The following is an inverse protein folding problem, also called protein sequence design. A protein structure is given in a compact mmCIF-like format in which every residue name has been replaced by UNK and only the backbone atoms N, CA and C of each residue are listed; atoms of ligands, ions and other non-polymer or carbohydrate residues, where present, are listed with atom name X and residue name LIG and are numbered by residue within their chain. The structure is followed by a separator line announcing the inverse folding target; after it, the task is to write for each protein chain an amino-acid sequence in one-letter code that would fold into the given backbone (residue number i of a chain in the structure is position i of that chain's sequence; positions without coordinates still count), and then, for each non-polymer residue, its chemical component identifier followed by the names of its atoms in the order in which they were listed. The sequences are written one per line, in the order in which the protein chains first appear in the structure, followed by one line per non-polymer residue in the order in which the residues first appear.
data_IF_994678046959
#
_entry.id   IF_994678046959
#
_cell.length_a   1.000
_cell.length_b   1.000
_cell.length_c   1.000
_cell.angle_alpha   90.00
_cell.angle_beta   90.00
_cell.angle_gamma   90.00
#
_symmetry.space_group_name_H-M   'P 1'
#
loop_
_entity.id
_entity.type
_entity.pdbx_description
1 polymer ?
#
# COMPACT_ATOMS: atom_id res chain seq x y z
N UNK A 1 -8.76 9.28 -2.67
CA UNK A 1 -7.49 10.35 -1.76
C UNK A 1 -6.16 9.60 -2.96
N UNK A 2 -6.10 8.25 -2.81
CA UNK A 2 -5.05 7.70 -3.33
C UNK A 2 -4.72 7.19 -4.92
N UNK A 3 -6.28 7.43 -5.30
CA UNK A 3 -6.33 6.72 -6.35
C UNK A 3 -5.22 6.95 -7.84
N UNK A 4 -5.05 8.04 -8.03
CA UNK A 4 -3.95 8.16 -9.05
C UNK A 4 -3.31 7.50 -9.24
N UNK A 5 -1.90 7.16 -7.72
CA UNK A 5 -1.25 6.77 -7.27
C UNK A 5 -1.32 5.08 -7.81
N UNK A 6 -2.18 4.97 -6.98
CA UNK A 6 -2.66 3.35 -7.12
C UNK A 6 -2.60 3.00 -8.54
N UNK A 7 -3.41 3.66 -9.45
CA UNK A 7 -3.82 3.67 -11.01
C UNK A 7 -2.44 3.40 -11.42
N UNK A 8 -1.37 4.22 -11.51
CA UNK A 8 0.36 4.15 -11.71
C UNK A 8 0.69 3.51 -11.33
N UNK A 9 0.74 2.82 -10.09
CA UNK A 9 1.63 1.55 -9.62
C UNK A 9 1.26 0.44 -9.97
N UNK A 10 -0.05 0.49 -9.94
CA UNK A 10 -0.98 -0.89 -11.08
C UNK A 10 -0.45 -1.04 -12.19
N UNK A 11 -0.48 -0.15 -12.71
CA UNK A 11 -0.30 0.05 -14.24
C UNK A 11 1.42 -0.12 -14.76
N UNK A 12 2.25 0.07 -14.17
CA UNK A 12 3.39 0.02 -14.24
C UNK A 12 3.47 -1.53 -13.99
N UNK A 13 2.90 -2.22 -12.98
CA UNK A 13 3.29 -3.41 -12.54
C UNK A 13 2.02 -4.90 -13.28
N UNK A 14 1.61 -4.32 -14.01
CA UNK A 14 0.65 -4.86 -14.64
C UNK A 14 -0.44 -5.94 -14.05
N UNK A 15 -0.90 -5.03 -12.80
CA UNK A 15 -1.74 -5.45 -11.78
C UNK A 15 -3.34 -5.02 -11.55
N UNK A 16 -4.57 -5.50 -11.22
CA UNK A 16 -5.31 -4.86 -11.14
C UNK A 16 -5.42 -3.63 -9.65
N UNK A 17 -5.78 -2.17 -10.37
CA UNK A 17 -5.92 -1.36 -9.34
C UNK A 17 -6.53 -1.73 -8.22
N UNK A 18 -7.81 -2.38 -8.37
CA UNK A 18 -8.53 -2.71 -7.29
C UNK A 18 -8.04 -3.52 -6.32
N UNK A 19 -6.91 -4.29 -6.37
CA UNK A 19 -6.84 -5.29 -5.65
C UNK A 19 -5.38 -4.54 -4.76
N UNK A 20 -5.04 -3.48 -5.18
CA UNK A 20 -3.88 -2.94 -4.64
C UNK A 20 -4.95 -1.87 -3.83
N UNK A 21 -5.49 -0.88 -3.60
CA UNK A 21 -6.74 -0.56 -3.01
C UNK A 21 -6.99 -1.51 -1.86
N UNK A 22 -7.27 -2.87 -2.46
CA UNK A 22 -7.95 -3.76 -1.45
C UNK A 22 -6.96 -4.00 -0.28
N UNK A 23 -5.41 -3.94 -0.81
CA UNK A 23 -4.27 -4.30 -0.08
C UNK A 23 -4.23 -3.20 0.84
N UNK A 24 -4.00 -2.21 0.54
CA UNK A 24 -4.04 -0.99 1.20
C UNK A 24 -4.93 -0.79 2.23
N UNK A 25 -5.90 -1.11 2.14
CA UNK A 25 -7.41 -1.25 3.29
C UNK A 25 -6.98 -1.94 3.87
N UNK A 26 -6.64 -3.21 3.45
CA UNK A 26 -6.20 -4.17 5.07
C UNK A 26 -5.28 -3.95 5.68
N UNK A 27 -4.22 -3.62 5.17
CA UNK A 27 -2.87 -3.41 5.74
C UNK A 27 -2.70 -1.81 6.67
N UNK A 28 -3.59 -0.56 6.17
CA UNK A 28 -3.61 0.30 7.05
C UNK A 28 -5.11 1.42 7.21
N UNK A 29 -5.83 0.71 6.72
CA UNK A 29 -7.22 1.31 6.37
C UNK A 29 -7.07 3.00 5.62
N UNK A 30 -5.78 3.21 5.14
CA UNK A 30 -5.31 4.52 3.99
C UNK A 30 -4.72 5.23 5.46
N UNK A 31 -4.07 4.62 6.42
CA UNK A 31 -3.24 5.27 7.04
C UNK A 31 -1.60 5.50 6.23
N UNK A 32 -1.08 6.21 6.19
CA UNK A 32 -0.05 6.59 5.61
C UNK A 32 0.89 6.79 6.32
N UNK A 33 0.92 6.74 7.76
CA UNK A 33 1.42 6.92 8.75
C UNK A 33 1.27 5.54 9.38
N UNK A 34 0.86 4.76 9.11
CA UNK A 34 0.71 3.43 9.87
C UNK A 34 2.01 2.71 10.12
N UNK A 35 2.28 2.00 11.65
CA UNK A 35 3.60 1.46 11.48
C UNK A 35 2.68 0.43 12.75
N UNK A 36 3.04 -0.64 12.23
CA UNK A 36 2.74 -2.17 12.92
C UNK A 36 3.95 -2.15 14.10
N UNK A 37 3.67 -3.33 14.80
CA UNK A 37 4.14 -3.58 16.17
C UNK A 37 5.84 -4.48 15.55
N UNK A 38 5.44 -5.09 14.44
CA UNK A 38 6.62 -5.90 13.84
C UNK A 38 7.47 -4.64 12.85
N UNK A 39 7.32 -3.30 13.04
CA UNK A 39 7.95 -2.44 12.37
C UNK A 39 7.98 -2.22 10.96
N UNK A 40 6.44 -2.63 10.23
CA UNK A 40 5.98 -2.52 9.20
C UNK A 40 5.61 -0.87 9.37
N UNK A 41 5.76 -0.59 7.92
CA UNK A 41 5.50 1.16 7.76
C UNK A 41 4.51 1.39 6.74
N UNK A 42 3.63 2.71 6.46
CA UNK A 42 3.28 3.30 5.21
C UNK A 42 1.78 2.30 4.91
N UNK A 43 1.29 2.79 3.25
CA UNK A 43 -0.08 2.25 3.21
C UNK A 43 -0.17 0.70 2.75
N UNK A 44 0.98 0.47 2.43
CA UNK A 44 0.97 -0.99 1.89
C UNK A 44 1.50 -1.80 3.32
N UNK A 45 2.43 -1.72 4.22
CA UNK A 45 2.77 -2.21 5.28
C UNK A 45 4.09 -2.88 4.89
N UNK A 46 5.08 -2.16 4.21
CA UNK A 46 6.43 -2.41 3.68
C UNK A 46 7.23 -2.96 4.99
N UNK A 47 8.21 -3.94 4.93
CA UNK A 47 8.97 -3.97 6.31
C UNK A 47 10.09 -3.19 5.91
N UNK A 48 10.82 -2.46 6.51
CA UNK A 48 12.20 -1.32 6.27
C UNK A 48 13.39 -2.70 5.53
N UNK A 49 13.24 -3.37 6.37
CA UNK A 49 14.53 -4.34 5.82
C UNK A 49 14.40 -5.12 4.47
N UNK A 50 13.04 -4.84 3.90
CA UNK A 50 12.60 -5.16 2.96
C UNK A 50 12.48 -4.53 1.79
N UNK A 51 12.65 -3.48 1.74
CA UNK A 51 12.09 -2.26 1.14
C UNK A 51 12.99 -1.50 0.25
#
# INVERSE_FOLDING_TARGET
PYGAIIYDAAKRHSVNPQIVAAVIKAESAGNRRAVSHKGARGLMQLMPATA
#
